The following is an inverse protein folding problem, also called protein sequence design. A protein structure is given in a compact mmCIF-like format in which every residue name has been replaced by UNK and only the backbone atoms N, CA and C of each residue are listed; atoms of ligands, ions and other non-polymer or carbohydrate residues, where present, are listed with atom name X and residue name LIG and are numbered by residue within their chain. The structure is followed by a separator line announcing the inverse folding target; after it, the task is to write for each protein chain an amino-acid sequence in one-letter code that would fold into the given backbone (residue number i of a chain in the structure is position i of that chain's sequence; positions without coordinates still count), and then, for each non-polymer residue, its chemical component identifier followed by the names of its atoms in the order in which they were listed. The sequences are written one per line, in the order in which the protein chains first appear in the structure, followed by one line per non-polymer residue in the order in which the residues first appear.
data_IF_919756218041
#
_entry.id   IF_919756218041
#
_cell.length_a   1.000
_cell.length_b   1.000
_cell.length_c   1.000
_cell.angle_alpha   90.00
_cell.angle_beta   90.00
_cell.angle_gamma   90.00
#
_symmetry.space_group_name_H-M   'P 1'
#
loop_
_entity.id
_entity.type
_entity.pdbx_description
1 polymer ?
#
# COMPACT_ATOMS: atom_id res chain seq x y z
N UNK A 1 -32.83 -2.21 -21.83
CA UNK A 1 -31.72 -3.08 -21.36
C UNK A 1 -31.59 -4.24 -21.29
N UNK A 2 -30.72 -4.41 -21.84
CA UNK A 2 -30.50 -6.17 -21.34
C UNK A 2 -29.95 -6.09 -20.52
N UNK A 3 -30.45 -7.34 -19.67
CA UNK A 3 -29.41 -7.92 -18.19
C UNK A 3 -28.01 -8.27 -18.91
N UNK A 4 -27.42 -7.63 -19.02
CA UNK A 4 -25.86 -8.39 -19.69
C UNK A 4 -25.27 -9.39 -18.16
N UNK A 5 -25.96 -9.66 -17.14
CA UNK A 5 -25.35 -10.57 -16.24
C UNK A 5 -25.43 -12.27 -16.84
N UNK A 6 -24.58 -12.11 -17.58
CA UNK A 6 -24.29 -13.89 -17.59
C UNK A 6 -23.29 -14.36 -16.31
N UNK A 7 -24.21 -15.57 -15.71
CA UNK A 7 -23.86 -16.27 -14.63
C UNK A 7 -23.62 -17.17 -15.37
N UNK A 8 -22.40 -17.72 -15.55
CA UNK A 8 -21.93 -18.90 -16.19
C UNK A 8 -21.39 -19.65 -14.85
N UNK A 9 -22.33 -20.93 -14.36
CA UNK A 9 -22.08 -21.95 -13.54
C UNK A 9 -22.15 -21.18 -12.04
N UNK A 10 -23.31 -21.75 -11.09
CA UNK A 10 -23.84 -21.66 -9.65
C UNK A 10 -23.14 -22.05 -8.63
N UNK A 11 -22.45 -22.87 -8.43
CA UNK A 11 -22.63 -24.14 -7.99
C UNK A 11 -20.82 -24.58 -7.59
N UNK A 12 -19.83 -24.33 -8.46
CA UNK A 12 -18.63 -24.83 -8.36
C UNK A 12 -17.25 -23.76 -8.79
N UNK A 13 -17.75 -23.32 -9.87
CA UNK A 13 -16.66 -22.31 -10.51
C UNK A 13 -18.09 -21.27 -11.26
N UNK A 14 -17.01 -19.69 -11.63
CA UNK A 14 -18.26 -18.70 -12.46
C UNK A 14 -17.43 -17.82 -12.36
N UNK A 15 -18.01 -17.06 -13.60
CA UNK A 15 -17.53 -15.65 -14.10
C UNK A 15 -18.81 -14.66 -14.14
N UNK A 16 -18.53 -13.40 -13.87
CA UNK A 16 -19.48 -12.23 -13.93
C UNK A 16 -18.75 -11.49 -14.28
N UNK A 17 -19.09 -9.88 -14.42
CA UNK A 17 -18.67 -8.61 -15.36
C UNK A 17 -20.21 -8.06 -14.14
N UNK A 18 -19.33 -7.11 -13.39
CA UNK A 18 -19.93 -5.72 -12.86
C UNK A 18 -19.85 -4.78 -13.60
N UNK A 19 -21.21 -4.25 -13.61
CA UNK A 19 -21.07 -2.82 -15.13
C UNK A 19 -21.95 -1.90 -14.14
N UNK A 20 -22.09 -0.60 -14.33
CA UNK A 20 -22.42 0.30 -13.13
C UNK A 20 -24.33 0.24 -13.41
N UNK A 21 -24.03 -0.02 -14.65
CA UNK A 21 -25.89 -0.54 -14.65
C UNK A 21 -26.60 -1.84 -13.59
N UNK A 22 -25.74 -2.20 -13.28
CA UNK A 22 -26.01 -3.40 -12.59
C UNK A 22 -25.89 -3.41 -10.51
N UNK A 23 -25.72 -2.42 -9.82
CA UNK A 23 -25.60 -2.37 -8.89
C UNK A 23 -26.46 -2.60 -8.03
N UNK A 24 -27.83 -2.25 -8.84
CA UNK A 24 -29.37 -2.58 -8.33
C UNK A 24 -29.86 -3.57 -8.11
N UNK A 25 -28.95 -4.55 -8.66
CA UNK A 25 -29.76 -6.39 -8.46
C UNK A 25 -28.29 -7.08 -8.17
N UNK A 26 -26.60 -7.13 -7.66
CA UNK A 26 -25.84 -7.74 -7.29
C UNK A 26 -26.39 -9.31 -7.60
N UNK A 27 -25.64 -10.42 -8.38
CA UNK A 27 -25.69 -11.56 -8.02
C UNK A 27 -25.16 -11.77 -6.29
N UNK A 28 -26.28 -13.21 -6.01
CA UNK A 28 -26.21 -13.43 -4.61
C UNK A 28 -24.56 -13.82 -4.09
N UNK A 29 -24.18 -13.13 -3.22
CA UNK A 29 -23.31 -13.55 -2.55
C UNK A 29 -22.75 -14.63 -1.82
N UNK A 30 -21.96 -15.29 -2.59
CA UNK A 30 -22.02 -16.90 -1.86
C UNK A 30 -21.00 -16.92 -0.01
N UNK A 31 -22.03 -17.45 0.51
CA UNK A 31 -22.04 -17.23 1.95
C UNK A 31 -20.21 -17.66 2.41
N UNK A 32 -19.48 -18.14 1.57
CA UNK A 32 -17.84 -18.53 1.95
C UNK A 32 -17.18 -17.13 1.94
N UNK A 33 -17.40 -16.21 1.35
CA UNK A 33 -16.81 -14.99 0.72
C UNK A 33 -16.23 -14.38 2.11
N UNK A 34 -15.11 -14.02 2.67
CA UNK A 34 -14.75 -13.20 3.96
C UNK A 34 -14.55 -11.75 3.25
N UNK A 35 -14.85 -10.57 4.26
CA UNK A 35 -15.26 -9.26 4.32
C UNK A 35 -14.45 -8.67 3.15
N UNK A 36 -12.71 -9.09 2.36
CA UNK A 36 -12.21 -8.54 1.57
C UNK A 36 -12.70 -8.84 0.47
N UNK A 37 -13.03 -10.41 0.03
CA UNK A 37 -13.87 -10.93 -1.08
C UNK A 37 -15.36 -10.43 -1.19
N UNK A 38 -16.02 -9.81 -0.38
CA UNK A 38 -17.49 -9.23 -0.54
C UNK A 38 -16.94 -8.21 -0.88
N UNK A 39 -16.00 -7.26 -0.23
CA UNK A 39 -15.86 -5.71 -1.39
C UNK A 39 -15.34 -6.09 -2.85
N UNK A 40 -14.54 -6.92 -3.05
CA UNK A 40 -14.05 -7.71 -4.38
C UNK A 40 -14.99 -7.76 -5.32
N UNK A 41 -16.15 -8.56 -4.96
CA UNK A 41 -16.90 -8.89 -5.67
C UNK A 41 -18.19 -7.83 -5.82
N UNK A 42 -18.08 -6.72 -5.14
CA UNK A 42 -18.91 -5.94 -5.38
C UNK A 42 -17.87 -4.31 -6.47
N UNK A 43 -17.06 -4.81 -6.39
CA UNK A 43 -15.96 -3.88 -7.63
C UNK A 43 -16.34 -4.02 -8.64
N UNK A 44 -17.07 -2.94 -9.33
CA UNK A 44 -16.66 -2.55 -11.31
C UNK A 44 -15.29 -3.61 -11.94
N UNK A 45 -15.72 -4.27 -12.87
CA UNK A 45 -15.06 -5.37 -13.53
C UNK A 45 -15.21 -6.58 -13.67
N UNK A 46 -14.23 -7.67 -14.19
CA UNK A 46 -14.77 -9.16 -13.96
C UNK A 46 -14.62 -9.44 -12.64
N UNK A 47 -15.32 -11.00 -12.11
CA UNK A 47 -15.30 -11.71 -11.14
C UNK A 47 -15.24 -12.65 -11.35
N UNK A 48 -14.18 -13.60 -11.01
CA UNK A 48 -13.69 -14.95 -11.40
C UNK A 48 -13.80 -16.00 -9.98
N UNK A 49 -14.58 -17.18 -9.62
CA UNK A 49 -14.31 -17.47 -8.29
C UNK A 49 -14.37 -19.12 -8.54
N UNK A 50 -13.72 -19.61 -7.87
CA UNK A 50 -13.76 -20.99 -7.71
C UNK A 50 -14.59 -21.42 -6.16
N UNK A 51 -15.75 -21.82 -5.91
CA UNK A 51 -16.54 -22.42 -4.85
C UNK A 51 -15.73 -23.73 -3.97
N UNK A 52 -14.91 -24.64 -4.83
CA UNK A 52 -14.27 -25.66 -4.18
C UNK A 52 -13.44 -24.96 -3.30
N UNK A 53 -12.66 -24.18 -3.90
CA UNK A 53 -11.49 -23.65 -3.43
C UNK A 53 -11.40 -22.46 -2.48
N UNK A 54 -12.85 -21.96 -2.21
CA UNK A 54 -13.14 -21.01 -1.96
C UNK A 54 -12.41 -19.25 -2.01
N UNK A 55 -12.14 -19.26 -3.43
CA UNK A 55 -11.35 -18.15 -4.08
C UNK A 55 -12.33 -17.14 -4.91
N UNK A 56 -11.81 -15.98 -4.55
CA UNK A 56 -12.81 -14.59 -5.82
C UNK A 56 -11.48 -14.21 -6.50
N UNK A 57 -11.55 -13.90 -7.48
CA UNK A 57 -10.58 -13.08 -7.81
C UNK A 57 -11.00 -12.17 -8.84
N UNK A 58 -10.82 -10.71 -8.49
CA UNK A 58 -11.58 -8.76 -9.04
C UNK A 58 -10.52 -8.98 -10.41
N UNK A 59 -10.83 -8.55 -11.50
CA UNK A 59 -9.99 -8.10 -12.90
C UNK A 59 -10.68 -6.94 -13.03
N UNK A 60 -9.65 -6.04 -13.00
CA UNK A 60 -10.34 -4.88 -13.68
C UNK A 60 -10.32 -4.62 -15.03
N UNK A 61 -11.25 -3.85 -15.89
CA UNK A 61 -11.28 -4.28 -17.07
C UNK A 61 -9.99 -4.13 -18.05
N UNK A 62 -9.44 -2.73 -17.77
CA UNK A 62 -8.17 -2.56 -18.68
C UNK A 62 -7.18 -3.78 -18.41
N UNK A 63 -7.18 -4.69 -17.31
CA UNK A 63 -6.14 -5.98 -17.09
C UNK A 63 -6.73 -6.79 -17.81
N UNK A 64 -8.33 -7.04 -17.86
CA UNK A 64 -9.00 -8.25 -18.71
C UNK A 64 -8.59 -7.96 -20.02
N UNK A 65 -8.58 -6.61 -20.60
CA UNK A 65 -8.16 -6.86 -22.00
C UNK A 65 -7.11 -6.67 -22.43
N UNK A 66 -5.69 -6.84 -21.40
CA UNK A 66 -4.47 -7.25 -21.42
C UNK A 66 -4.59 -8.43 -21.38
N UNK A 67 -5.05 -9.54 -20.61
CA UNK A 67 -5.20 -11.12 -20.51
C UNK A 67 -5.84 -11.47 -21.67
N UNK A 68 -6.95 -10.99 -22.53
CA UNK A 68 -7.78 -11.52 -23.92
C UNK A 68 -7.01 -11.23 -25.06
N UNK A 69 -5.46 -10.29 -24.80
CA UNK A 69 -4.74 -10.18 -26.32
C UNK A 69 -3.82 -11.11 -25.43
N UNK A 70 -3.09 -11.77 -24.28
CA UNK A 70 -2.11 -12.67 -24.54
C UNK A 70 -3.06 -13.80 -24.90
N UNK A 71 -3.65 -14.09 -24.33
CA UNK A 71 -4.84 -15.24 -24.65
C UNK A 71 -5.06 -15.18 -26.31
N UNK A 72 -4.96 -14.24 -27.08
CA UNK A 72 -5.30 -14.36 -28.57
C UNK A 72 -3.86 -14.40 -28.94
N UNK A 73 -3.11 -13.65 -28.57
CA UNK A 73 -1.57 -14.54 -29.19
C UNK A 73 -1.04 -15.43 -28.43
N UNK A 74 -1.15 -16.09 -27.53
CA UNK A 74 -0.41 -17.29 -27.23
C UNK A 74 -2.09 -18.47 -27.15
N UNK A 75 -1.77 -19.85 -28.00
CA UNK A 75 -2.52 -20.56 -27.80
C UNK A 75 -2.17 -21.85 -26.95
N UNK A 76 -1.26 -21.68 -26.29
CA UNK A 76 -1.08 -22.72 -25.24
C UNK A 76 -1.62 -23.37 -24.34
N UNK A 77 -2.95 -21.99 -23.58
CA UNK A 77 -3.60 -22.17 -22.82
C UNK A 77 -5.25 -22.90 -23.16
N UNK A 78 -4.91 -23.11 -24.47
CA UNK A 78 -5.77 -23.76 -25.04
C UNK A 78 -5.83 -25.63 -24.66
N UNK A 79 -4.41 -25.84 -24.38
CA UNK A 79 -3.89 -27.08 -23.54
C UNK A 79 -3.64 -27.54 -22.11
N UNK A 80 -2.94 -26.55 -21.99
CA UNK A 80 -2.47 -26.83 -20.29
C UNK A 80 -3.28 -25.68 -19.08
N UNK A 81 -4.59 -25.10 -19.85
CA UNK A 81 -5.05 -23.73 -19.25
C UNK A 81 -4.56 -23.19 -18.92
N UNK A 82 -5.22 -21.96 -17.88
CA UNK A 82 -4.30 -20.59 -17.96
C UNK A 82 -4.59 -19.64 -16.19
N UNK A 83 -3.60 -19.43 -15.56
CA UNK A 83 -3.75 -18.19 -14.53
C UNK A 83 -4.13 -17.37 -14.63
N UNK A 84 -4.99 -16.89 -13.79
CA UNK A 84 -5.53 -15.64 -13.89
C UNK A 84 -5.23 -15.46 -11.79
N UNK A 85 -5.11 -13.93 -11.99
CA UNK A 85 -5.24 -13.51 -10.22
C UNK A 85 -5.45 -12.04 -10.16
N UNK A 86 -5.47 -11.40 -9.19
CA UNK A 86 -5.55 -9.82 -9.22
C UNK A 86 -4.30 -9.47 -8.99
N UNK A 87 -3.87 -8.07 -10.19
CA UNK A 87 -2.89 -7.67 -10.27
C UNK A 87 -2.09 -6.86 -8.77
N UNK A 88 -1.42 -7.15 -8.45
CA UNK A 88 -1.10 -6.43 -6.62
C UNK A 88 0.35 -5.83 -6.97
N UNK A 89 0.80 -4.88 -5.99
CA UNK A 89 2.18 -4.56 -6.33
C UNK A 89 2.62 -4.65 -4.66
N UNK A 90 3.98 -5.08 -4.66
CA UNK A 90 4.60 -5.38 -3.09
C UNK A 90 5.78 -4.37 -2.83
N UNK A 91 4.98 -3.33 -2.27
CA UNK A 91 5.77 -2.03 -1.89
C UNK A 91 6.46 -2.98 -0.52
N UNK A 92 7.91 -2.70 -0.73
CA UNK A 92 8.70 -3.03 0.21
C UNK A 92 9.45 -2.19 0.15
N UNK A 93 10.02 -1.61 1.93
CA UNK A 93 10.67 -0.57 2.34
C UNK A 93 11.92 -0.67 1.93
N UNK A 94 12.40 -1.77 1.52
CA UNK A 94 14.05 -1.98 1.01
C UNK A 94 14.35 -1.92 -0.70
N UNK A 95 13.55 -1.98 -0.76
CA UNK A 95 13.44 -1.82 -2.65
C UNK A 95 11.64 -1.63 -3.63
N UNK A 96 11.83 -0.81 -3.92
CA UNK A 96 10.70 -0.52 -4.84
C UNK A 96 10.93 -1.19 -6.34
N UNK A 97 10.99 -2.49 -5.79
CA UNK A 97 10.84 -3.71 -6.83
C UNK A 97 9.51 -3.46 -7.81
N UNK A 98 9.26 -2.79 -8.73
CA UNK A 98 7.71 -2.28 -9.12
C UNK A 98 7.28 -4.07 -10.38
N UNK A 99 7.91 -4.97 -9.48
CA UNK A 99 7.08 -6.35 -10.02
C UNK A 99 5.53 -5.98 -9.91
N UNK A 100 4.60 -6.88 -10.68
CA UNK A 100 3.66 -7.02 -10.48
C UNK A 100 3.40 -8.77 -10.02
N UNK A 101 2.91 -8.60 -8.97
CA UNK A 101 2.45 -10.19 -8.34
C UNK A 101 1.20 -10.58 -8.24
N UNK A 102 0.84 -11.80 -8.82
CA UNK A 102 -0.89 -11.93 -8.51
C UNK A 102 -1.42 -12.79 -7.51
N UNK A 103 -1.90 -11.87 -6.65
CA UNK A 103 -3.08 -12.49 -5.55
C UNK A 103 -3.89 -13.26 -6.05
N UNK A 104 -4.86 -14.17 -5.18
CA UNK A 104 -5.88 -14.73 -5.14
C UNK A 104 -5.61 -15.40 -6.42
N UNK A 105 -4.78 -16.64 -6.82
CA UNK A 105 -4.80 -17.12 -8.15
C UNK A 105 -5.73 -18.00 -8.32
N UNK A 106 -6.39 -17.90 -9.31
CA UNK A 106 -7.22 -19.34 -10.05
C UNK A 106 -5.93 -20.16 -10.96
N UNK A 107 -6.17 -21.22 -10.97
CA UNK A 107 -5.56 -21.70 -11.94
C UNK A 107 -6.95 -22.78 -12.79
N UNK A 108 -7.00 -22.09 -13.96
CA UNK A 108 -8.11 -22.23 -15.21
C UNK A 108 -7.73 -23.73 -15.75
N UNK A 109 -8.46 -24.64 -15.69
CA UNK A 109 -8.13 -25.79 -16.79
C UNK A 109 -8.76 -25.38 -18.04
N UNK A 110 -7.91 -26.02 -19.22
CA UNK A 110 -8.64 -25.69 -20.22
C UNK A 110 -9.96 -25.21 -20.95
N UNK A 111 -10.53 -26.43 -20.55
CA UNK A 111 -12.07 -25.53 -20.72
C UNK A 111 -12.84 -24.86 -19.90
N UNK A 112 -12.43 -24.16 -18.55
CA UNK A 112 -12.32 -23.06 -18.08
C UNK A 112 -11.39 -21.88 -18.48
N UNK A 113 -10.80 -22.27 -18.87
CA UNK A 113 -9.88 -20.96 -20.06
C UNK A 113 -10.55 -20.47 -21.08
N UNK A 114 -11.31 -21.57 -22.13
CA UNK A 114 -11.82 -21.49 -23.39
C UNK A 114 -13.02 -20.57 -22.80
N UNK A 115 -13.79 -20.94 -21.77
CA UNK A 115 -15.12 -20.15 -20.91
C UNK A 115 -14.43 -18.61 -21.14
N UNK A 116 -13.61 -18.99 -20.14
CA UNK A 116 -13.04 -17.34 -19.96
C UNK A 116 -13.29 -16.52 -21.05
N UNK A 117 -11.84 -16.80 -22.11
CA UNK A 117 -12.07 -16.50 -23.36
C UNK A 117 -13.10 -16.05 -23.79
N UNK A 118 -13.78 -16.71 -24.26
CA UNK A 118 -15.45 -17.04 -24.98
C UNK A 118 -15.92 -15.90 -24.17
N UNK A 119 -16.47 -15.70 -23.04
CA UNK A 119 -17.01 -14.74 -22.36
C UNK A 119 -16.33 -13.39 -22.31
N UNK A 120 -14.96 -13.16 -22.30
CA UNK A 120 -14.44 -12.11 -22.44
C UNK A 120 -14.06 -11.79 -23.64
N UNK A 121 -14.31 -12.15 -24.95
CA UNK A 121 -14.29 -11.94 -26.02
C UNK A 121 -15.84 -11.36 -26.33
N UNK A 122 -16.77 -12.17 -25.75
CA UNK A 122 -18.72 -11.39 -25.92
C UNK A 122 -18.63 -10.10 -25.61
N UNK A 123 -17.70 -9.96 -24.27
CA UNK A 123 -18.04 -8.26 -23.63
C UNK A 123 -16.89 -7.47 -24.19
N UNK A 124 -15.57 -7.78 -25.25
CA UNK A 124 -14.95 -6.97 -25.50
C UNK A 124 -14.91 -5.00 -25.16
N UNK A 125 -16.12 -4.86 -26.04
CA UNK A 125 -16.60 -3.55 -26.26
C UNK A 125 -17.05 -2.70 -24.83
N UNK A 126 -17.53 -4.04 -24.27
CA UNK A 126 -18.34 -3.13 -22.92
C UNK A 126 -16.95 -3.52 -21.64
N UNK A 127 -15.76 -4.08 -22.21
CA UNK A 127 -14.34 -3.86 -21.37
C UNK A 127 -13.75 -2.74 -21.65
N UNK A 128 -13.75 -2.52 -23.07
CA UNK A 128 -12.64 -1.27 -23.35
C UNK A 128 -14.06 0.02 -22.97
N UNK A 129 -15.03 0.51 -22.93
CA UNK A 129 -15.70 1.31 -22.40
C UNK A 129 -15.63 1.35 -20.96
N UNK A 130 -15.14 0.46 -20.12
CA UNK A 130 -15.21 0.39 -18.71
C UNK A 130 -13.65 0.48 -18.49
N UNK A 131 -12.95 0.35 -18.92
CA UNK A 131 -11.25 0.69 -19.13
C UNK A 131 -11.32 2.29 -19.33
N UNK A 132 -11.99 2.50 -20.18
CA UNK A 132 -11.64 4.37 -20.09
C UNK A 132 -12.35 4.90 -18.99
N UNK A 133 -13.54 4.40 -18.21
CA UNK A 133 -13.91 5.27 -16.94
C UNK A 133 -13.32 4.68 -16.08
N UNK A 134 -12.20 3.50 -15.89
CA UNK A 134 -11.26 3.24 -14.70
C UNK A 134 -9.90 4.11 -14.91
N UNK A 135 -10.02 4.59 -16.00
CA UNK A 135 -9.09 5.43 -16.26
C UNK A 135 -8.83 6.47 -15.64
N UNK A 136 -9.84 7.35 -16.15
CA UNK A 136 -10.56 9.03 -15.51
C UNK A 136 -10.79 8.79 -14.20
N UNK A 137 -11.39 7.95 -13.52
CA UNK A 137 -11.50 7.51 -12.12
C UNK A 137 -9.93 7.45 -11.51
N UNK A 138 -9.31 6.88 -11.83
CA UNK A 138 -7.74 6.35 -11.12
C UNK A 138 -7.15 7.92 -11.74
N UNK A 139 -6.99 8.68 -12.49
CA UNK A 139 -6.73 9.60 -12.57
C UNK A 139 -6.97 10.82 -12.02
N UNK A 140 -8.21 10.68 -11.35
CA UNK A 140 -8.94 11.78 -10.68
C UNK A 140 -8.67 11.70 -9.30
N UNK A 141 -8.29 10.61 -8.83
CA UNK A 141 -8.10 9.53 -7.37
C UNK A 141 -6.34 10.65 -7.60
N UNK A 142 -5.37 10.38 -8.25
CA UNK A 142 -4.41 10.42 -7.97
C UNK A 142 -4.11 12.05 -7.94
N UNK A 143 -4.82 13.14 -8.91
CA UNK A 143 -4.95 14.62 -8.83
C UNK A 143 -5.10 14.98 -7.08
N UNK A 144 -6.14 13.77 -6.73
CA UNK A 144 -6.97 14.30 -5.22
C UNK A 144 -5.97 14.16 -4.28
N UNK A 145 -5.10 12.95 -4.41
CA UNK A 145 -3.64 12.07 -3.45
C UNK A 145 -2.80 12.99 -3.44
N UNK A 146 -2.62 14.31 -4.77
CA UNK A 146 -1.00 14.90 -4.93
C UNK A 146 -1.52 15.98 -4.03
N UNK A 147 -3.14 16.63 -4.45
CA UNK A 147 -3.52 17.51 -3.80
C UNK A 147 -3.52 18.03 -2.19
N UNK A 148 -3.65 16.56 -1.91
CA UNK A 148 -3.91 16.08 -0.22
C UNK A 148 -2.24 16.51 0.40
N UNK A 149 -1.26 15.99 -0.04
CA UNK A 149 0.18 15.96 -0.51
C UNK A 149 0.66 17.10 -0.11
N UNK A 150 0.39 18.03 -1.03
CA UNK A 150 0.71 19.35 -1.21
C UNK A 150 0.06 20.43 -0.54
N UNK A 151 -1.24 20.28 0.42
CA UNK A 151 -1.89 20.34 1.58
C UNK A 151 -1.04 20.40 2.94
N UNK A 152 -0.67 19.10 2.60
CA UNK A 152 0.38 18.28 4.23
C UNK A 152 1.53 19.15 4.60
N UNK A 153 2.06 19.26 2.98
CA UNK A 153 3.70 19.93 3.08
C UNK A 153 3.48 21.34 2.93
N UNK A 154 2.72 21.94 2.68
CA UNK A 154 2.50 23.65 2.80
C UNK A 154 2.02 23.52 4.41
N UNK A 155 1.41 23.17 5.11
CA UNK A 155 0.95 23.04 6.97
C UNK A 155 2.24 22.55 7.22
N UNK A 156 3.24 22.07 6.86
CA UNK A 156 4.00 21.04 7.82
C UNK A 156 5.32 22.39 7.82
N UNK A 157 5.40 23.06 6.50
CA UNK A 157 6.23 24.54 6.34
C UNK A 157 6.33 25.65 6.89
N UNK A 158 4.72 25.87 6.98
CA UNK A 158 3.98 27.06 7.89
C UNK A 158 3.83 26.96 9.29
N UNK A 159 3.31 25.43 10.17
CA UNK A 159 3.75 25.05 11.44
C UNK A 159 5.17 25.18 11.67
N UNK A 160 6.36 25.11 11.55
CA UNK A 160 7.85 25.69 11.12
C UNK A 160 7.99 27.45 11.25
N UNK A 161 6.74 27.85 10.96
CA UNK A 161 7.18 29.16 11.44
C UNK A 161 6.97 30.08 12.31
N UNK A 162 5.68 28.99 12.57
CA UNK A 162 5.36 29.35 14.19
C UNK A 162 6.35 28.79 15.04
N UNK A 163 7.43 28.68 15.61
CA UNK A 163 8.12 28.49 16.47
C UNK A 163 7.33 28.96 17.47
N UNK A 164 6.23 28.02 18.43
CA UNK A 164 6.08 28.24 19.40
C UNK A 164 7.32 27.94 20.59
N UNK A 165 7.36 29.39 21.08
CA UNK A 165 7.95 29.31 22.16
C UNK A 165 7.59 28.34 22.99
N UNK A 166 7.67 27.09 23.13
CA UNK A 166 7.64 26.04 23.98
C UNK A 166 8.25 26.77 25.57
N UNK A 167 7.30 27.16 25.90
CA UNK A 167 8.00 27.29 27.65
C UNK A 167 8.05 26.18 28.41
N UNK A 168 9.00 25.74 28.10
CA UNK A 168 9.98 24.09 28.69
C UNK A 168 9.37 24.13 30.01
N UNK A 169 8.18 23.48 30.45
CA UNK A 169 8.49 22.73 31.45
C UNK A 169 9.35 22.41 31.59
N UNK A 170 10.79 22.32 33.20
CA UNK A 170 12.17 21.43 32.94
C UNK A 170 11.59 19.95 32.58
N UNK A 171 12.62 19.56 31.40
CA UNK A 171 12.18 18.57 30.72
C UNK A 171 12.73 17.25 32.55
N UNK A 172 12.17 16.77 32.85
CA UNK A 172 11.98 15.83 33.63
C UNK A 172 13.04 14.45 33.19
N UNK A 173 13.99 14.63 32.79
CA UNK A 173 14.92 13.79 31.82
C UNK A 173 15.94 12.83 32.85
N UNK A 174 15.60 11.45 32.99
CA UNK A 174 16.32 11.01 33.55
C UNK A 174 17.66 10.22 33.18
N UNK A 175 18.55 10.99 33.51
CA UNK A 175 19.82 10.03 32.65
C UNK A 175 19.96 8.42 32.96
N UNK A 176 20.56 7.90 31.85
CA UNK A 176 20.61 5.79 32.00
C UNK A 176 21.53 6.10 32.53
N UNK A 177 21.78 5.04 33.44
CA UNK A 177 22.79 4.73 34.22
C UNK A 177 23.57 3.58 33.94
N UNK A 178 24.49 3.27 33.50
CA UNK A 178 25.81 2.34 33.14
C UNK A 178 26.95 2.35 34.56
N UNK A 179 27.51 1.25 34.69
CA UNK A 179 28.37 0.80 35.89
C UNK A 179 29.37 1.90 35.69
N UNK A 180 29.49 3.03 34.89
CA UNK A 180 30.60 3.51 34.77
C UNK A 180 30.20 4.93 34.92
N UNK A 181 29.20 5.17 34.97
CA UNK A 181 28.38 6.32 35.28
C UNK A 181 27.10 6.77 34.58
N UNK A 182 26.83 8.07 34.69
CA UNK A 182 25.19 8.30 33.97
C UNK A 182 25.70 9.14 33.06
N UNK A 183 24.27 8.90 32.25
CA UNK A 183 24.84 9.12 30.76
C UNK A 183 23.44 9.68 30.06
N UNK A 184 24.01 10.75 29.10
CA UNK A 184 22.49 11.34 28.32
C UNK A 184 22.66 10.73 26.52
N UNK A 185 21.56 10.19 26.04
CA UNK A 185 21.72 9.51 24.56
C UNK A 185 21.77 11.70 23.97
N UNK A 186 22.08 11.40 22.96
CA UNK A 186 21.77 13.05 22.25
C UNK A 186 20.46 13.70 22.05
N UNK A 187 20.04 12.92 22.14
CA UNK A 187 17.81 13.28 22.35
C UNK A 187 18.15 14.25 23.36
N UNK A 188 18.13 13.52 24.67
CA UNK A 188 18.00 13.72 25.78
C UNK A 188 19.17 15.56 26.44
N UNK A 189 20.26 14.85 25.82
CA UNK A 189 20.97 16.33 25.82
C UNK A 189 20.70 17.33 25.24
N UNK A 190 20.07 16.84 23.73
CA UNK A 190 19.23 18.17 22.69
C UNK A 190 18.28 18.73 24.08
N UNK A 191 17.09 17.94 24.81
CA UNK A 191 16.34 18.41 25.44
C UNK A 191 16.54 19.76 26.77
N UNK A 192 17.74 19.10 27.17
CA UNK A 192 18.47 19.39 28.43
C UNK A 192 19.11 21.13 27.68
N UNK A 193 19.77 20.92 26.82
CA UNK A 193 20.42 22.31 25.79
C UNK A 193 19.24 23.20 25.40
N UNK A 194 17.89 22.84 25.21
CA UNK A 194 17.11 23.40 24.69
C UNK A 194 17.77 23.69 22.99
N UNK A 195 18.15 22.54 22.33
CA UNK A 195 18.94 22.56 21.14
C UNK A 195 18.28 21.44 20.46
N UNK A 196 18.32 21.78 19.08
CA UNK A 196 18.17 20.48 18.22
C UNK A 196 19.55 19.20 18.22
N UNK A 197 18.98 17.78 17.99
CA UNK A 197 20.14 16.65 18.10
C UNK A 197 20.97 16.38 16.87
N UNK A 198 21.01 17.52 15.60
CA UNK A 198 21.91 17.98 14.91
C UNK A 198 22.96 19.07 15.30
N UNK A 199 22.52 19.61 16.24
CA UNK A 199 23.46 20.63 16.70
C UNK A 199 24.06 20.31 17.68
N UNK A 200 23.66 19.41 18.90
CA UNK A 200 24.62 18.55 19.53
C UNK A 200 25.63 17.88 18.63
N UNK A 201 25.15 16.86 17.79
CA UNK A 201 26.23 16.07 16.85
C UNK A 201 27.10 17.12 16.52
N UNK A 202 26.81 18.33 16.02
CA UNK A 202 27.80 19.44 15.47
C UNK A 202 28.60 19.99 16.49
N UNK A 203 28.27 19.84 17.48
CA UNK A 203 29.18 19.70 18.76
C UNK A 203 30.41 19.11 19.02
N UNK A 204 29.78 17.71 18.90
CA UNK A 204 30.77 16.23 19.64
C UNK A 204 31.83 16.22 18.29
N UNK A 205 31.35 16.63 16.66
CA UNK A 205 32.05 16.62 16.01
C UNK A 205 33.16 17.36 16.17
N UNK A 206 33.01 18.85 15.96
CA UNK A 206 33.86 20.11 16.46
C UNK A 206 34.61 19.65 17.78
N UNK A 207 34.20 18.49 18.80
CA UNK A 207 34.93 18.41 20.11
C UNK A 207 35.28 19.25 21.12
N UNK A 208 33.72 20.00 20.77
CA UNK A 208 32.90 21.52 22.00
C UNK A 208 32.55 20.39 23.00
N UNK A 209 31.74 18.98 23.06
CA UNK A 209 31.08 18.92 23.66
C UNK A 209 31.70 17.05 23.77
N UNK A 210 32.20 16.40 24.64
CA UNK A 210 32.80 14.72 24.81
C UNK A 210 31.57 14.19 25.31
N UNK A 211 31.51 12.42 24.35
CA UNK A 211 30.59 11.84 23.97
C UNK A 211 31.73 10.61 23.93
N UNK A 212 30.66 9.30 23.86
CA UNK A 212 31.28 7.72 23.69
C UNK A 212 30.38 7.78 22.91
N UNK A 213 30.58 6.84 22.09
CA UNK A 213 29.69 5.49 20.51
C UNK A 213 29.80 4.41 21.54
N UNK A 214 28.73 3.94 21.88
CA UNK A 214 28.80 2.56 22.51
C UNK A 214 27.63 1.79 21.22
N UNK A 215 28.14 0.68 21.24
CA UNK A 215 27.27 -0.49 20.51
C UNK A 215 26.18 -0.75 20.81
N UNK A 216 25.12 -0.36 20.08
CA UNK A 216 23.55 -0.97 21.04
C UNK A 216 22.67 0.69 21.40
N UNK A 217 23.74 1.40 22.13
CA UNK A 217 23.20 2.49 22.43
C UNK A 217 23.33 4.06 21.88
N UNK A 218 24.40 3.90 20.97
CA UNK A 218 24.77 4.44 20.06
C UNK A 218 25.69 5.74 20.54
N UNK A 219 25.50 7.48 20.49
CA UNK A 219 26.40 8.76 21.09
C UNK A 219 25.93 8.39 22.35
N UNK A 220 26.41 8.99 23.27
CA UNK A 220 25.91 8.78 24.59
C UNK A 220 26.75 10.12 24.96
N UNK A 221 26.47 11.10 26.00
CA UNK A 221 27.20 12.12 26.91
C UNK A 221 27.04 11.84 28.44
N UNK A 222 28.24 11.84 28.70
CA UNK A 222 28.36 11.63 30.14
C UNK A 222 27.84 13.06 30.88
N UNK A 223 27.18 12.98 32.23
CA UNK A 223 26.06 13.61 32.78
C UNK A 223 27.52 14.56 33.17
N UNK A 224 27.98 14.59 33.58
CA UNK A 224 29.54 15.65 34.51
C UNK A 224 29.64 16.60 32.91
N UNK A 225 30.25 16.24 31.60
CA UNK A 225 30.71 16.54 31.05
C UNK A 225 29.40 17.06 30.14
N UNK A 226 28.10 17.35 30.28
CA UNK A 226 26.97 18.20 29.72
C UNK A 226 26.47 19.01 30.81
N UNK A 227 27.21 18.95 31.91
CA UNK A 227 27.13 19.74 33.30
C UNK A 227 28.06 21.05 32.46
N UNK A 228 29.19 20.54 32.97
CA UNK A 228 30.70 21.44 32.56
C UNK A 228 30.56 22.13 31.44
N UNK A 229 29.51 21.75 30.34
CA UNK A 229 29.78 22.11 29.11
C UNK A 229 28.52 23.58 29.01
N UNK A 230 27.12 23.15 29.95
CA UNK A 230 26.25 24.67 30.20
C UNK A 230 26.75 25.16 31.39
N UNK A 231 27.95 25.20 31.55
CA UNK A 231 28.14 25.93 32.83
C UNK A 231 29.87 27.11 32.22
N UNK A 232 29.88 26.72 31.11
CA UNK A 232 31.29 27.29 30.30
C UNK A 232 30.44 28.93 29.60
#
# INVERSE_FOLDING_TARGET
MQNYSAVLYQTTWGIHLNFEGHFTSPPSLPAWLNPFQRQDWQQRGIVVWDADLCIVTHLYAGYTLELLEQMQVNDTWKSSGFVIGSPTYKLSSEIVDGAVILENKIELTSTRATALFDFLSLHKKLLEYTAIHDEEAAEDALKTVFRLIAVYGRKVREGRKESYKVVNPEPNVIPISISSGRYYTVYQAAQICNATSKQVRAWIRKRKLEALDLPGLGIIIEAEKLHQFLHK
#
